data_IF_664000975690
#
_entry.id   IF_664000975690
#
_cell.length_a   1.000
_cell.length_b   1.000
_cell.length_c   1.000
_cell.angle_alpha   90.00
_cell.angle_beta   90.00
_cell.angle_gamma   90.00
#
_symmetry.space_group_name_H-M   'P 1'
#
loop_
_entity.id
_entity.type
_entity.pdbx_description
1 polymer ?
#
# COMPACT_ATOMS: atom_id res chain seq x y z
N UNK A 1 -3.71 -9.50 -4.75
CA UNK A 1 -2.73 -8.59 -5.70
C UNK A 1 -3.31 -7.22 -6.05
N UNK A 2 -2.71 -6.72 -6.36
CA UNK A 2 -3.69 -5.65 -7.20
C UNK A 2 -3.15 -5.55 -8.70
N UNK A 3 -3.70 -4.74 -9.47
CA UNK A 3 -3.55 -4.42 -10.99
C UNK A 3 -4.26 -3.33 -11.17
N UNK A 4 -3.93 -2.90 -12.52
CA UNK A 4 -4.08 -0.97 -12.81
C UNK A 4 -5.79 -1.01 -12.71
N UNK A 5 -6.15 -0.36 -12.37
CA UNK A 5 -7.63 -0.01 -12.20
C UNK A 5 -7.76 -0.28 -10.90
N UNK A 6 -7.59 -1.30 -9.93
CA UNK A 6 -7.94 -2.01 -8.50
C UNK A 6 -7.65 -0.33 -7.75
N UNK A 7 -9.08 -0.58 -6.58
CA UNK A 7 -9.44 0.11 -5.86
C UNK A 7 -8.41 -0.58 -4.65
N UNK A 8 -8.20 0.41 -3.44
CA UNK A 8 -7.37 -0.03 -2.45
C UNK A 8 -7.82 0.98 -1.46
N UNK A 9 -8.18 0.91 -0.31
CA UNK A 9 -8.10 1.33 0.70
C UNK A 9 -6.54 1.96 1.30
N UNK A 10 -6.14 3.22 2.19
CA UNK A 10 -5.24 4.16 2.21
C UNK A 10 -4.88 3.78 3.60
N UNK A 11 -4.07 3.19 4.49
CA UNK A 11 -3.87 2.66 5.88
C UNK A 11 -2.57 3.49 6.57
N UNK A 12 -2.66 4.61 6.05
CA UNK A 12 -2.40 6.02 6.36
C UNK A 12 -3.08 7.23 6.93
N UNK A 13 -2.13 8.17 7.99
CA UNK A 13 -2.89 8.84 8.36
C UNK A 13 -2.85 10.22 7.45
N UNK A 14 -2.63 10.08 6.25
CA UNK A 14 -2.39 11.25 4.89
C UNK A 14 -3.63 12.26 4.86
N UNK A 15 -5.06 11.42 5.00
CA UNK A 15 -6.35 11.83 4.55
C UNK A 15 -6.69 11.70 3.65
N UNK A 16 -6.11 10.73 2.65
CA UNK A 16 -6.46 9.54 1.68
C UNK A 16 -7.25 8.44 2.02
N UNK A 17 -8.71 8.33 1.63
CA UNK A 17 -8.92 7.31 2.26
C UNK A 17 -9.11 5.83 0.73
N UNK A 18 -9.08 6.81 -0.39
CA UNK A 18 -8.97 5.52 -1.16
C UNK A 18 -8.48 5.94 -2.59
N UNK A 19 -8.07 4.97 -2.93
CA UNK A 19 -6.85 5.39 -4.41
C UNK A 19 -7.50 4.62 -5.49
N UNK A 20 -7.12 4.56 -6.58
CA UNK A 20 -7.27 3.92 -8.06
C UNK A 20 -5.77 3.73 -8.23
N UNK A 21 -5.49 2.50 -8.21
CA UNK A 21 -3.83 1.93 -8.82
C UNK A 21 -4.06 2.70 -10.50
N UNK A 22 -3.41 3.48 -10.73
CA UNK A 22 -2.93 3.77 -12.30
C UNK A 22 -1.58 2.87 -12.93
N UNK A 23 -1.06 2.47 -12.26
CA UNK A 23 0.30 1.78 -12.96
C UNK A 23 1.13 1.08 -11.65
N UNK A 24 1.41 -0.14 -12.15
CA UNK A 24 2.40 -1.20 -11.47
C UNK A 24 4.29 -1.16 -11.70
N UNK A 25 4.52 -0.65 -10.51
CA UNK A 25 5.83 -0.56 -11.32
C UNK A 25 6.73 -1.53 -10.72
N UNK A 26 8.40 -1.85 -11.18
CA UNK A 26 8.96 -2.85 -11.15
C UNK A 26 9.50 -3.54 -12.07
N UNK A 27 9.33 -2.89 -13.31
CA UNK A 27 9.92 -3.74 -14.89
C UNK A 27 9.16 -3.36 -15.60
N UNK A 28 9.26 -3.98 -16.84
CA UNK A 28 8.44 -3.91 -18.29
C UNK A 28 7.49 -5.03 -18.31
N UNK A 29 6.09 -4.68 -18.58
CA UNK A 29 5.40 -5.62 -18.81
C UNK A 29 4.57 -5.85 -17.33
N UNK A 30 5.19 -5.69 -16.15
CA UNK A 30 4.66 -6.27 -14.89
C UNK A 30 3.21 -5.36 -15.25
N UNK A 31 2.17 -6.34 -14.75
CA UNK A 31 0.82 -6.37 -14.50
C UNK A 31 0.43 -5.92 -12.90
N UNK A 32 1.02 -7.53 -12.42
CA UNK A 32 0.53 -7.35 -11.04
C UNK A 32 1.08 -6.77 -9.67
N UNK A 33 0.55 -6.27 -8.70
CA UNK A 33 1.49 -5.89 -7.25
C UNK A 33 1.41 -7.01 -6.42
N UNK A 34 1.93 -7.59 -5.74
CA UNK A 34 1.74 -7.94 -4.42
C UNK A 34 1.89 -7.03 -3.32
N UNK A 35 2.46 -7.64 -2.02
CA UNK A 35 2.89 -7.25 -0.55
C UNK A 35 4.18 -6.79 -1.23
N UNK A 36 4.71 -5.63 -0.81
CA UNK A 36 5.69 -4.59 -0.64
C UNK A 36 5.92 -4.02 -2.09
N UNK A 37 5.01 -4.32 -3.24
CA UNK A 37 5.47 -3.88 -4.32
C UNK A 37 5.01 -2.33 -4.59
N UNK A 38 5.39 -2.07 -4.97
CA UNK A 38 5.23 -0.16 -5.05
C UNK A 38 4.12 0.49 -6.87
N UNK A 39 3.16 1.26 -6.31
CA UNK A 39 2.25 1.31 -7.33
C UNK A 39 2.43 2.79 -7.84
N UNK A 40 1.72 3.39 -8.96
CA UNK A 40 1.00 5.02 -8.77
C UNK A 40 -0.06 4.66 -9.00
N UNK A 41 -0.70 5.58 -7.85
CA UNK A 41 -2.35 5.66 -7.59
C UNK A 41 -2.94 6.93 -7.92
N UNK A 42 -3.94 7.03 -8.19
CA UNK A 42 -5.03 8.66 -7.82
C UNK A 42 -5.72 8.81 -6.77
N UNK A 43 -5.95 9.57 -5.73
CA UNK A 43 -6.30 9.57 -4.71
C UNK A 43 -8.31 9.88 -5.54
N UNK A 44 -8.74 8.90 -5.04
CA UNK A 44 -10.04 8.57 -5.52
C UNK A 44 -10.99 9.68 -4.07
N UNK A 45 -10.51 9.49 -2.91
CA UNK A 45 -11.70 10.10 -1.86
C UNK A 45 -10.98 10.03 -0.67
N UNK A 46 -10.98 11.70 -0.10
CA UNK A 46 -10.07 11.79 0.60
C UNK A 46 -10.90 12.81 1.68
N UNK A 47 -10.11 13.45 3.06
CA UNK A 47 -11.02 13.84 4.02
C UNK A 47 -10.77 15.39 3.22
N UNK A 48 -11.14 16.44 3.57
CA UNK A 48 -11.06 17.87 3.10
C UNK A 48 -10.09 18.63 3.49
N UNK A 49 -9.71 18.20 4.89
CA UNK A 49 -8.81 18.76 5.65
C UNK A 49 -7.44 18.42 5.87
N UNK A 50 -7.33 17.29 4.81
CA UNK A 50 -5.93 16.41 4.79
C UNK A 50 -5.05 17.10 4.10
N UNK A 51 -4.18 16.07 4.04
CA UNK A 51 -2.36 16.81 3.44
C UNK A 51 -2.67 16.97 2.34
N UNK A 52 -3.29 15.24 1.64
CA UNK A 52 -3.70 14.68 0.07
C UNK A 52 -4.65 15.27 0.01
N UNK A 53 -5.29 15.85 -1.63
CA UNK A 53 -6.51 15.83 -1.87
C UNK A 53 -7.02 15.40 -2.74
N UNK A 54 -8.26 14.71 -2.99
CA UNK A 54 -8.69 14.17 -4.12
C UNK A 54 -8.41 14.92 -5.34
N UNK A 55 -7.98 13.36 -6.42
CA UNK A 55 -7.45 14.14 -7.59
C UNK A 55 -5.56 13.81 -7.93
N UNK A 56 -5.03 13.81 -6.52
CA UNK A 56 -4.00 13.90 -6.54
C UNK A 56 -2.80 12.11 -7.01
N UNK A 57 -2.14 12.73 -7.64
CA UNK A 57 -1.05 11.04 -8.13
C UNK A 57 -0.14 10.88 -7.12
N UNK A 58 0.18 9.81 -6.50
CA UNK A 58 1.45 9.23 -5.55
C UNK A 58 1.82 8.13 -6.18
N UNK A 59 2.87 8.06 -5.49
CA UNK A 59 3.48 6.55 -5.26
C UNK A 59 2.82 5.94 -3.90
N UNK A 60 2.79 4.73 -4.11
CA UNK A 60 2.92 4.06 -2.48
C UNK A 60 2.89 2.63 -2.70
N UNK A 61 3.08 1.68 -1.59
CA UNK A 61 3.32 0.70 -1.73
C UNK A 61 1.73 -0.41 -0.81
N UNK A 62 1.86 -1.45 -1.24
CA UNK A 62 0.94 -2.53 -0.82
C UNK A 62 1.10 -3.13 0.20
N UNK A 63 0.36 -3.36 1.19
CA UNK A 63 0.60 -3.31 2.37
C UNK A 63 -0.37 -4.34 2.92
N UNK A 64 -1.85 -4.73 2.33
CA UNK A 64 -2.60 -5.65 2.39
C UNK A 64 -3.32 -6.47 0.95
N UNK A 65 -3.23 -7.52 1.05
CA UNK A 65 -3.66 -7.75 -0.65
C UNK A 65 -5.26 -8.96 0.47
N UNK A 66 -6.10 -9.28 -0.79
CA UNK A 66 -7.41 -10.05 -0.24
C UNK A 66 -6.87 -11.26 -0.74
N UNK A 67 -5.75 -11.61 -2.29
CA UNK A 67 -5.31 -12.65 -2.74
C UNK A 67 -4.28 -12.67 -1.72
N UNK A 68 -4.38 -14.61 -1.29
CA UNK A 68 -3.19 -15.17 -0.53
C UNK A 68 -2.15 -14.92 -1.10
N UNK A 69 -0.79 -14.80 -0.14
CA UNK A 69 0.20 -14.68 -0.49
C UNK A 69 1.16 -15.51 0.35
N UNK A 70 2.08 -16.42 -0.82
CA UNK A 70 2.64 -17.74 -0.28
C UNK A 70 3.91 -17.44 0.46
N UNK A 71 4.23 -18.15 1.84
CA UNK A 71 5.50 -17.68 2.45
C UNK A 71 6.16 -18.85 1.77
N UNK A 72 7.33 -18.24 2.10
CA UNK A 72 8.40 -19.65 2.11
C UNK A 72 8.39 -20.84 2.53
N UNK A 73 8.19 -20.59 4.00
CA UNK A 73 7.48 -21.69 4.84
C UNK A 73 6.35 -22.87 4.54
N UNK A 74 5.83 -22.46 3.32
CA UNK A 74 4.65 -22.88 3.01
C UNK A 74 3.55 -23.22 3.23
N UNK A 75 3.37 -21.43 4.33
CA UNK A 75 2.05 -21.11 4.55
C UNK A 75 1.36 -20.02 3.64
N UNK A 76 0.22 -19.19 4.33
CA UNK A 76 -0.25 -18.52 3.21
C UNK A 76 -0.86 -17.49 4.06
N UNK A 77 -0.90 -15.66 3.68
CA UNK A 77 -1.33 -15.30 4.43
C UNK A 77 -2.30 -14.27 3.29
N UNK A 78 -3.04 -14.00 3.83
CA UNK A 78 -4.13 -12.75 3.23
C UNK A 78 -5.31 -12.31 4.03
N UNK A 79 -5.95 -10.97 3.72
CA UNK A 79 -6.37 -9.89 4.64
C UNK A 79 -7.64 -9.47 4.14
N UNK A 80 -8.81 -9.16 5.09
CA UNK A 80 -10.11 -8.95 3.85
C UNK A 80 -9.96 -7.66 3.27
N UNK A 81 -9.28 -6.82 2.80
CA UNK A 81 -9.15 -5.91 2.12
C UNK A 81 -7.96 -5.72 1.34
N UNK A 82 -7.66 -4.85 0.42
CA UNK A 82 -6.68 -4.80 -0.24
C UNK A 82 -5.75 -3.21 0.11
N UNK A 83 -5.13 -2.96 0.52
CA UNK A 83 -4.69 -1.55 1.78
C UNK A 83 -2.94 -1.54 1.06
N UNK A 84 -3.10 0.01 1.07
CA UNK A 84 -1.30 0.68 0.33
C UNK A 84 -1.11 1.90 1.60
N UNK A 85 -0.03 2.08 1.50
CA UNK A 85 0.01 3.41 2.07
C UNK A 85 1.16 4.04 1.21
N UNK A 86 1.00 5.63 1.68
CA UNK A 86 1.48 6.31 0.47
C UNK A 86 2.69 7.01 0.82
N UNK A 87 3.49 7.09 -0.31
CA UNK A 87 4.65 7.36 -0.49
C UNK A 87 4.93 8.67 -0.97
N UNK A 88 6.56 9.20 -0.15
CA UNK A 88 6.90 10.58 -1.03
C UNK A 88 7.43 10.11 -2.59
N UNK A 89 8.41 11.37 -2.97
CA UNK A 89 9.21 10.92 -3.91
C UNK A 89 10.39 9.92 -3.43
N UNK A 90 11.06 10.26 -2.14
CA UNK A 90 12.18 9.72 -1.69
C UNK A 90 11.97 8.16 -1.27
N UNK A 91 10.57 7.94 -1.35
CA UNK A 91 10.06 6.53 -1.12
C UNK A 91 9.81 5.99 0.09
N UNK A 92 9.74 7.14 0.64
CA UNK A 92 9.44 7.40 2.55
C UNK A 92 8.02 7.41 2.75
N UNK A 93 6.87 7.52 3.87
CA UNK A 93 6.13 6.92 4.59
C UNK A 93 6.05 8.75 4.13
N UNK A 94 4.73 8.97 3.46
CA UNK A 94 3.87 10.45 3.80
C UNK A 94 3.25 10.88 5.21
N UNK A 95 2.63 9.70 5.76
CA UNK A 95 2.03 9.56 7.32
C UNK A 95 2.67 9.52 8.21
N UNK A 96 2.42 9.87 9.09
CA UNK A 96 2.98 9.69 10.24
C UNK A 96 2.33 8.34 11.26
N UNK A 97 1.53 7.44 10.79
CA UNK A 97 0.84 6.62 11.36
C UNK A 97 -0.10 5.15 10.30
N UNK A 98 0.13 4.28 11.01
CA UNK A 98 -0.16 3.55 9.92
C UNK A 98 -1.51 2.23 10.91
N UNK A 99 -2.76 2.22 10.03
CA UNK A 99 -3.93 1.85 10.49
C UNK A 99 -4.36 0.15 10.13
N UNK A 100 -4.35 -0.94 11.13
CA UNK A 100 -5.06 -1.71 10.57
C UNK A 100 -3.39 -3.04 10.94
N UNK A 101 -3.09 -4.26 10.72
CA UNK A 101 -2.14 -4.98 10.44
C UNK A 101 -1.66 -4.83 8.76
N UNK A 102 -0.09 -5.17 8.89
CA UNK A 102 0.52 -5.19 7.57
C UNK A 102 1.43 -6.71 8.04
N UNK A 103 1.61 -7.10 6.65
CA UNK A 103 2.48 -8.07 6.70
C UNK A 103 3.62 -7.98 6.56
N UNK A 104 4.36 -9.01 7.33
CA UNK A 104 6.55 -9.28 7.78
C UNK A 104 6.64 -8.96 6.22
N UNK A 105 6.47 -9.12 5.40
CA UNK A 105 7.21 -9.09 4.17
C UNK A 105 7.24 -7.52 3.40
N UNK A 106 7.23 -6.72 4.13
CA UNK A 106 7.41 -5.20 4.48
C UNK A 106 9.03 -5.21 4.92
N UNK A 107 9.13 -5.88 5.83
CA UNK A 107 10.51 -5.68 6.44
C UNK A 107 11.35 -6.23 5.30
N UNK A 108 10.82 -7.04 4.51
CA UNK A 108 12.31 -7.80 3.94
C UNK A 108 12.52 -6.83 2.52
N UNK A 109 11.26 -6.21 2.43
CA UNK A 109 11.49 -5.26 1.09
C UNK A 109 11.87 -4.07 1.65
N UNK A 110 12.13 -3.98 2.89
CA UNK A 110 12.94 -2.51 3.19
C UNK A 110 12.18 -1.24 3.68
N UNK A 111 10.90 -1.93 4.33
CA UNK A 111 10.24 -0.47 4.18
C UNK A 111 9.72 -1.05 5.97
N UNK A 112 10.41 -0.39 6.56
CA UNK A 112 10.88 -0.60 8.13
C UNK A 112 10.33 0.56 8.81
N UNK A 113 10.15 1.39 7.95
CA UNK A 113 9.58 2.80 9.21
C UNK A 113 7.63 2.02 9.39
N UNK A 114 7.17 1.52 8.15
CA UNK A 114 5.91 1.13 8.15
C UNK A 114 5.57 -0.33 9.24
N UNK A 115 6.46 -1.00 8.81
CA UNK A 115 6.35 -2.38 10.47
C UNK A 115 6.36 -1.92 11.42
N UNK A 116 7.75 -0.57 12.02
CA UNK A 116 7.63 -0.18 13.06
C UNK A 116 6.34 0.78 13.42
N UNK A 117 5.65 1.10 12.67
CA UNK A 117 4.78 1.62 13.21
C UNK A 117 3.19 1.17 13.25
N UNK A 118 3.43 -0.09 12.54
CA UNK A 118 1.98 -0.79 12.20
C UNK A 118 1.70 -1.41 13.82
N UNK A 119 0.64 -1.24 14.15
CA UNK A 119 -0.19 -1.82 15.38
C UNK A 119 -0.34 -3.60 14.83
N UNK A 120 0.05 -4.05 14.42
CA UNK A 120 0.31 -5.40 13.97
C UNK A 120 0.88 -6.10 12.67
N UNK A 121 1.69 -6.46 12.97
CA UNK A 121 2.37 -7.04 12.01
C UNK A 121 2.18 -8.74 12.21
N UNK A 122 1.76 -8.99 10.62
CA UNK A 122 1.51 -10.43 10.26
C UNK A 122 2.64 -11.29 9.06
#
# INVERSE_FOLDING_TARGET
MVQQESRLKVADNTGAKEVLTIRVLGGTKRRYASIGDKIVVSVKDATPNGNIKKGAVSTAVVVRTVKEVRRPDGSYIRFDDNACVLLDTSGEMRGTRVFGPVARELREKKFMKIVSLAPEVL
#
